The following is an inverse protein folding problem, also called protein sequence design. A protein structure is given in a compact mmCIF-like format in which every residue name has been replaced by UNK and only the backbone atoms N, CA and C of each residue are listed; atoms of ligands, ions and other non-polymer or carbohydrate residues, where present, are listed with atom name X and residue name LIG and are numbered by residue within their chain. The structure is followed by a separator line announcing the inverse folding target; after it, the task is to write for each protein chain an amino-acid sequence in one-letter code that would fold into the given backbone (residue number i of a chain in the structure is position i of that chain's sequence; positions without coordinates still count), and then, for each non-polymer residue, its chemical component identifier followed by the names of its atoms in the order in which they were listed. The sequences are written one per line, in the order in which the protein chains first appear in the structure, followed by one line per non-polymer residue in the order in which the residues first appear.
data_IF_895046587017
#
_entry.id   IF_895046587017
#
_cell.length_a   1.000
_cell.length_b   1.000
_cell.length_c   1.000
_cell.angle_alpha   90.00
_cell.angle_beta   90.00
_cell.angle_gamma   90.00
#
_symmetry.space_group_name_H-M   'P 1'
#
loop_
_entity.id
_entity.type
_entity.pdbx_description
1 polymer ?
#
# COMPACT_ATOMS: atom_id res chain seq x y z
N UNK A 1 20.07 39.75 9.83
CA UNK A 1 19.29 41.15 9.58
C UNK A 1 17.35 41.15 9.06
N UNK A 2 16.96 41.34 9.25
CA UNK A 2 15.17 40.86 8.68
C UNK A 2 15.21 41.76 7.38
N UNK A 3 15.76 40.89 6.63
CA UNK A 3 15.44 40.79 4.96
C UNK A 3 13.57 41.19 4.80
N UNK A 4 13.53 41.51 3.22
CA UNK A 4 12.21 41.74 2.67
C UNK A 4 11.61 40.10 2.58
N UNK A 5 12.49 39.13 2.73
CA UNK A 5 12.01 37.88 2.18
C UNK A 5 11.72 37.31 3.66
N UNK A 6 12.10 37.46 4.42
CA UNK A 6 11.33 37.29 5.74
C UNK A 6 10.42 37.71 6.12
N UNK A 7 10.19 39.36 5.79
CA UNK A 7 9.42 39.92 6.18
C UNK A 7 7.86 39.42 5.33
N UNK A 8 7.85 38.74 4.06
CA UNK A 8 6.84 38.26 3.06
C UNK A 8 6.48 37.32 3.99
N UNK A 9 7.53 36.01 4.23
CA UNK A 9 7.31 34.81 4.80
C UNK A 9 6.93 34.76 6.14
N UNK A 10 6.47 36.04 7.13
CA UNK A 10 6.30 36.54 8.21
C UNK A 10 4.65 36.84 7.94
N UNK A 11 4.31 38.06 6.79
CA UNK A 11 3.19 37.92 6.41
C UNK A 11 2.06 37.02 5.83
N UNK A 12 2.46 36.09 5.04
CA UNK A 12 2.08 34.99 4.41
C UNK A 12 1.64 34.12 5.20
N UNK A 13 2.25 34.23 6.56
CA UNK A 13 1.65 33.11 7.74
C UNK A 13 0.69 33.71 8.38
N UNK A 14 1.37 35.03 8.80
CA UNK A 14 -0.07 35.99 9.95
C UNK A 14 -1.50 36.72 9.24
N UNK A 15 -0.98 36.65 7.96
CA UNK A 15 -2.99 36.81 7.21
C UNK A 15 -3.91 35.43 7.64
N UNK A 16 -3.19 34.63 7.84
CA UNK A 16 -4.24 33.22 7.72
C UNK A 16 -4.84 33.38 9.02
N UNK A 17 -4.35 34.82 10.34
CA UNK A 17 -5.16 34.96 11.30
C UNK A 17 -6.32 35.69 11.02
N UNK A 18 -6.43 36.50 10.04
CA UNK A 18 -7.42 37.36 9.60
C UNK A 18 -7.63 38.39 10.32
N UNK A 19 -8.19 38.43 11.43
CA UNK A 19 -7.84 39.66 11.96
C UNK A 19 -8.09 39.39 13.37
N UNK A 20 -6.38 39.00 13.74
CA UNK A 20 -6.13 38.67 14.94
C UNK A 20 -6.07 39.95 16.16
N UNK A 21 -6.50 39.61 17.47
CA UNK A 21 -6.38 40.79 18.09
C UNK A 21 -5.32 41.53 18.29
N UNK A 22 -5.12 42.44 19.06
CA UNK A 22 -3.71 43.26 19.04
C UNK A 22 -2.92 42.30 20.57
N UNK A 23 -3.55 41.23 21.33
CA UNK A 23 -2.52 41.00 21.93
C UNK A 23 -2.26 39.50 21.63
N UNK A 24 -2.74 38.73 20.67
CA UNK A 24 -2.26 37.94 19.80
C UNK A 24 -0.86 38.59 18.91
N UNK A 25 -1.19 39.69 18.21
CA UNK A 25 -0.04 39.84 17.75
C UNK A 25 0.96 40.54 18.24
N UNK A 26 1.03 41.14 19.23
CA UNK A 26 2.15 41.74 20.55
C UNK A 26 2.87 40.17 21.00
N UNK A 27 2.16 39.11 20.99
CA UNK A 27 2.52 37.86 21.89
C UNK A 27 3.19 37.48 20.66
N UNK A 28 2.88 37.00 19.46
CA UNK A 28 3.81 36.30 18.52
C UNK A 28 4.96 37.00 18.18
N UNK A 29 4.61 38.87 17.79
CA UNK A 29 6.03 39.77 18.29
C UNK A 29 7.34 39.13 18.60
N UNK A 30 6.46 39.71 19.85
CA UNK A 30 7.93 39.32 21.04
C UNK A 30 8.37 37.87 20.84
N UNK A 31 7.89 36.69 20.19
CA UNK A 31 8.01 35.22 20.50
C UNK A 31 9.15 35.42 19.02
N UNK A 32 8.91 36.28 18.02
CA UNK A 32 9.29 36.51 16.95
C UNK A 32 10.78 37.16 16.99
N UNK A 33 11.10 38.24 18.02
CA UNK A 33 11.87 39.01 18.30
C UNK A 33 13.07 38.39 19.02
N UNK A 34 12.42 37.51 20.23
CA UNK A 34 13.47 36.64 21.35
C UNK A 34 14.48 35.58 20.23
N UNK A 35 13.46 35.13 19.16
CA UNK A 35 14.05 34.37 18.13
C UNK A 35 15.01 34.76 17.16
N UNK A 36 14.91 36.06 16.71
CA UNK A 36 15.70 37.07 15.98
C UNK A 36 16.96 36.81 16.40
N UNK A 37 16.98 37.87 17.96
CA UNK A 37 18.21 38.57 18.54
C UNK A 37 19.36 36.97 18.57
N UNK A 38 19.82 37.58 17.67
CA UNK A 38 21.75 36.51 18.35
C UNK A 38 21.60 36.28 19.72
N UNK A 39 22.30 35.09 19.95
CA UNK A 39 22.04 34.53 21.28
C UNK A 39 24.26 34.47 21.57
N UNK A 40 25.14 34.44 20.29
CA UNK A 40 26.32 34.52 19.56
C UNK A 40 26.70 34.34 19.14
N UNK A 41 27.76 35.10 18.76
CA UNK A 41 29.03 35.35 17.92
C UNK A 41 28.55 34.59 16.49
N UNK A 42 28.60 35.37 15.54
CA UNK A 42 28.32 34.72 14.21
C UNK A 42 26.75 34.02 13.77
N UNK A 43 26.25 34.22 14.73
CA UNK A 43 24.68 32.94 15.04
C UNK A 43 23.94 33.65 13.70
N UNK A 44 23.91 32.32 12.48
CA UNK A 44 22.97 32.42 11.14
C UNK A 44 21.96 33.16 11.59
N UNK A 45 21.33 33.59 10.55
CA UNK A 45 19.76 34.48 10.79
C UNK A 45 19.24 33.26 10.27
N UNK A 46 18.14 32.84 10.84
CA UNK A 46 17.30 31.88 10.01
C UNK A 46 16.42 31.90 8.33
N UNK A 47 16.78 30.34 7.73
CA UNK A 47 15.94 30.88 7.02
C UNK A 47 14.86 30.88 6.52
N UNK A 48 14.52 31.28 5.24
CA UNK A 48 12.51 31.61 5.33
C UNK A 48 11.69 30.65 5.62
N UNK A 49 12.33 29.08 5.09
CA UNK A 49 11.64 27.67 5.58
C UNK A 49 11.66 27.83 7.23
N UNK A 50 12.39 28.28 7.82
CA UNK A 50 12.57 28.05 9.13
C UNK A 50 11.53 28.82 9.74
N UNK A 51 11.65 30.03 9.49
CA UNK A 51 10.95 31.47 10.00
C UNK A 51 9.61 30.65 9.30
N UNK A 52 8.75 30.75 8.33
CA UNK A 52 7.66 29.90 7.94
C UNK A 52 6.75 29.40 9.04
N UNK A 53 7.85 27.93 9.60
CA UNK A 53 7.10 26.67 10.38
C UNK A 53 7.18 27.40 11.83
N UNK A 54 8.34 28.37 12.23
CA UNK A 54 8.03 28.48 13.47
C UNK A 54 7.07 29.74 13.89
N UNK A 55 6.58 30.29 12.66
CA UNK A 55 5.33 30.91 12.98
C UNK A 55 4.18 30.28 12.49
N UNK A 56 3.93 29.46 11.84
CA UNK A 56 2.77 28.16 12.01
C UNK A 56 2.79 27.69 13.18
N UNK A 57 3.52 27.80 14.19
CA UNK A 57 3.56 26.60 14.98
C UNK A 57 2.98 27.89 16.34
N UNK A 58 3.57 29.19 16.15
CA UNK A 58 2.76 30.15 17.02
C UNK A 58 1.41 30.26 16.51
N UNK A 59 0.81 30.57 15.31
CA UNK A 59 -0.26 30.31 15.07
C UNK A 59 -1.14 29.45 15.35
N UNK A 60 -0.53 28.28 15.70
CA UNK A 60 -1.72 27.11 15.97
C UNK A 60 -1.73 26.92 17.36
N UNK A 61 -0.75 27.62 17.90
CA UNK A 61 -0.52 27.65 19.58
C UNK A 61 -2.22 28.49 19.89
N UNK A 62 -2.19 30.15 19.08
CA UNK A 62 -3.53 31.38 19.53
C UNK A 62 -4.65 30.57 18.56
N UNK A 63 -4.58 29.87 17.40
CA UNK A 63 -5.95 29.66 16.93
C UNK A 63 -5.21 28.04 16.18
N UNK A 64 -5.97 27.10 16.98
CA UNK A 64 -6.20 25.86 16.56
C UNK A 64 -7.14 25.23 15.65
N UNK A 65 -8.20 26.34 15.79
CA UNK A 65 -9.54 25.86 14.43
C UNK A 65 -9.56 26.10 13.19
N UNK A 66 -7.65 26.91 12.77
CA UNK A 66 -7.38 27.28 11.68
C UNK A 66 -6.60 26.32 10.81
N UNK A 67 -6.49 26.12 9.94
CA UNK A 67 -5.19 24.81 9.01
C UNK A 67 -4.34 26.19 8.51
N UNK A 68 -3.23 26.03 9.02
CA UNK A 68 -2.18 27.21 8.63
C UNK A 68 -1.07 26.47 7.38
N UNK A 69 -1.60 25.20 7.22
CA UNK A 69 -1.05 24.27 6.22
C UNK A 69 -1.61 23.33 5.34
N UNK A 70 -2.00 23.47 4.34
CA UNK A 70 -2.67 22.15 2.75
C UNK A 70 -1.91 21.20 2.89
N UNK A 71 -1.92 20.08 3.51
CA UNK A 71 -1.32 18.49 3.67
C UNK A 71 -1.67 17.83 2.98
N UNK A 72 -2.51 18.19 1.75
CA UNK A 72 -3.08 17.38 1.07
C UNK A 72 -2.23 17.27 -0.37
N UNK A 73 -2.09 16.13 -0.82
CA UNK A 73 -1.31 15.56 -1.57
C UNK A 73 -1.63 16.42 -2.89
N UNK A 74 -0.56 17.62 -3.38
CA UNK A 74 -0.60 18.27 -4.56
C UNK A 74 -0.08 17.61 -5.67
N UNK A 75 -0.96 17.47 -7.37
CA UNK A 75 -0.33 17.37 -7.97
C UNK A 75 1.06 17.70 -8.38
N UNK A 76 2.44 17.46 -8.83
CA UNK A 76 3.51 18.03 -9.04
C UNK A 76 3.87 17.64 -10.35
N UNK A 77 4.12 18.78 -11.12
CA UNK A 77 4.66 18.83 -12.32
C UNK A 77 6.24 19.91 -12.74
N UNK A 78 6.92 18.74 -13.33
CA UNK A 78 8.40 19.31 -13.71
C UNK A 78 8.89 18.99 -14.81
N UNK A 79 9.56 20.07 -15.30
CA UNK A 79 10.30 19.84 -16.71
C UNK A 79 11.56 20.15 -16.83
N UNK A 80 12.65 19.61 -16.70
CA UNK A 80 14.02 19.48 -17.13
C UNK A 80 14.39 19.12 -18.60
N UNK A 81 15.38 19.76 -19.09
CA UNK A 81 15.89 19.76 -20.27
C UNK A 81 17.55 19.82 -20.21
N UNK A 82 18.19 18.85 -20.96
CA UNK A 82 19.62 18.45 -20.98
C UNK A 82 20.10 18.18 -22.60
N UNK A 83 20.70 19.02 -22.64
CA UNK A 83 20.73 19.06 -24.43
C UNK A 83 19.87 19.04 -25.23
N UNK A 84 19.84 17.92 -26.02
CA UNK A 84 19.27 17.24 -27.16
C UNK A 84 17.48 16.31 -26.46
N UNK A 85 17.80 16.34 -25.04
CA UNK A 85 16.45 15.79 -24.10
C UNK A 85 15.69 16.11 -23.14
N UNK A 86 14.81 16.37 -23.30
CA UNK A 86 14.10 16.75 -21.53
C UNK A 86 13.53 15.52 -21.01
N UNK A 87 13.32 15.47 -19.76
CA UNK A 87 11.98 14.75 -18.79
C UNK A 87 11.31 15.89 -18.47
N UNK A 88 9.81 15.15 -18.17
CA UNK A 88 8.47 15.53 -17.94
C UNK A 88 8.34 14.56 -16.93
N UNK A 89 8.29 15.06 -15.41
CA UNK A 89 7.76 14.19 -14.37
C UNK A 89 6.30 15.15 -13.85
N UNK A 90 5.59 14.22 -13.54
CA UNK A 90 4.34 14.15 -13.27
C UNK A 90 3.86 13.30 -11.64
N UNK A 91 4.17 13.75 -10.94
CA UNK A 91 3.44 13.04 -9.87
C UNK A 91 1.89 13.41 -9.27
N UNK A 92 0.95 12.35 -9.04
CA UNK A 92 -0.49 12.70 -8.68
C UNK A 92 -1.04 11.79 -8.11
N UNK A 93 -1.67 11.70 -7.58
CA UNK A 93 -2.34 10.41 -6.74
C UNK A 93 -3.03 9.02 -7.63
N UNK A 94 -2.47 8.29 -7.40
CA UNK A 94 -2.76 7.03 -7.41
C UNK A 94 -3.83 6.54 -8.33
N UNK A 95 -5.01 6.59 -7.65
CA UNK A 95 -5.54 6.44 -8.72
C UNK A 95 -5.67 7.37 -10.27
N UNK A 96 -5.70 8.55 -9.75
CA UNK A 96 -5.30 9.19 -11.45
C UNK A 96 -4.15 8.82 -12.25
N UNK A 97 -3.28 8.37 -11.49
CA UNK A 97 -1.91 8.17 -12.36
C UNK A 97 -2.10 6.21 -13.22
N UNK A 98 -3.33 5.66 -12.65
CA UNK A 98 -3.89 4.86 -12.83
C UNK A 98 -4.79 4.80 -14.30
N UNK A 99 -5.71 6.02 -13.76
CA UNK A 99 -6.41 6.26 -15.49
C UNK A 99 -5.43 6.83 -16.44
N UNK A 100 -4.43 7.72 -15.97
CA UNK A 100 -3.46 8.23 -16.88
C UNK A 100 -2.34 7.02 -17.67
N UNK A 101 -2.25 6.09 -17.06
CA UNK A 101 -1.59 4.92 -17.44
C UNK A 101 -2.35 4.09 -18.81
N UNK A 102 -3.20 3.96 -18.16
CA UNK A 102 -4.79 2.84 -19.03
C UNK A 102 -5.01 3.80 -20.63
N UNK A 103 -5.27 4.87 -20.41
CA UNK A 103 -5.41 6.17 -21.38
C UNK A 103 -4.09 6.03 -22.52
N UNK A 104 -2.91 6.12 -21.85
CA UNK A 104 -1.99 5.90 -22.82
C UNK A 104 -1.71 4.56 -23.25
N UNK A 105 -2.01 3.51 -22.60
CA UNK A 105 -1.99 2.29 -23.35
C UNK A 105 -2.92 1.72 -24.25
N UNK A 106 -4.37 2.74 -24.00
CA UNK A 106 -5.14 2.26 -24.80
C UNK A 106 -4.53 3.08 -26.23
N UNK A 107 -4.41 4.63 -26.47
CA UNK A 107 -4.09 4.77 -27.43
C UNK A 107 -2.95 4.49 -28.13
N UNK A 108 -1.93 3.91 -27.27
CA UNK A 108 -0.72 2.95 -28.18
C UNK A 108 -1.06 1.89 -28.38
N UNK A 109 -1.91 0.89 -28.02
CA UNK A 109 -2.22 0.01 -28.76
C UNK A 109 -3.66 -0.19 -29.95
N UNK A 110 -4.24 0.80 -29.71
CA UNK A 110 -4.78 1.18 -31.15
C UNK A 110 -4.52 1.98 -32.31
N UNK A 111 -2.89 2.89 -32.18
CA UNK A 111 -2.33 3.44 -32.54
C UNK A 111 -0.87 2.38 -33.45
N UNK A 112 -0.76 1.46 -32.85
CA UNK A 112 0.40 0.66 -32.91
C UNK A 112 1.56 1.55 -32.99
N UNK A 113 1.81 2.27 -31.71
CA UNK A 113 2.97 2.62 -31.52
C UNK A 113 3.31 3.07 -29.92
N UNK A 114 4.16 3.07 -29.83
CA UNK A 114 5.49 2.64 -27.89
C UNK A 114 4.17 3.51 -27.30
N UNK A 115 3.78 3.43 -25.99
CA UNK A 115 3.35 4.21 -24.84
C UNK A 115 4.15 5.23 -24.91
N UNK A 116 5.32 5.69 -25.10
CA UNK A 116 6.05 6.60 -25.09
C UNK A 116 5.49 7.92 -26.29
N UNK A 117 5.34 7.22 -27.46
CA UNK A 117 4.74 7.94 -28.67
C UNK A 117 3.24 8.78 -28.68
N UNK A 118 2.76 7.61 -27.51
CA UNK A 118 1.29 7.55 -27.42
C UNK A 118 1.12 9.13 -26.83
N UNK A 119 1.68 8.91 -25.66
CA UNK A 119 1.92 10.28 -24.53
C UNK A 119 2.02 11.65 -25.84
N UNK A 120 3.41 11.63 -26.42
CA UNK A 120 3.59 12.18 -27.05
C UNK A 120 2.11 12.94 -28.19
N UNK A 121 1.93 11.53 -28.64
CA UNK A 121 0.28 12.40 -29.76
C UNK A 121 -0.60 12.72 -28.89
N UNK A 122 -1.02 12.19 -27.86
CA UNK A 122 -2.03 12.62 -26.29
C UNK A 122 -2.02 13.94 -26.48
N UNK A 123 -0.65 14.31 -25.52
CA UNK A 123 -0.34 15.33 -25.42
C UNK A 123 -0.32 16.95 -26.51
N UNK A 124 0.14 16.39 -27.48
CA UNK A 124 0.32 17.04 -28.45
C UNK A 124 -0.57 17.54 -29.36
N UNK A 125 -1.93 16.34 -29.00
CA UNK A 125 -3.45 16.79 -29.86
C UNK A 125 -3.72 16.18 -31.32
N UNK A 126 -2.46 15.20 -31.33
CA UNK A 126 -2.29 14.69 -32.46
C UNK A 126 -3.37 13.59 -33.04
N UNK A 127 -3.51 13.00 -31.78
CA UNK A 127 -4.87 11.89 -31.41
C UNK A 127 -5.43 12.29 -30.36
N UNK A 128 -6.87 12.51 -30.63
CA UNK A 128 -7.94 12.78 -29.74
C UNK A 128 -7.93 11.58 -28.73
N UNK A 129 -7.88 12.04 -27.30
CA UNK A 129 -8.09 11.47 -25.94
C UNK A 129 -9.34 10.83 -26.73
N UNK A 130 -9.75 9.36 -27.14
CA UNK A 130 -11.32 8.94 -27.13
C UNK A 130 -11.39 9.07 -25.49
N UNK A 131 -12.67 9.34 -24.93
CA UNK A 131 -12.99 8.90 -23.72
C UNK A 131 -12.98 7.46 -23.83
N UNK A 132 -11.44 7.11 -24.03
CA UNK A 132 -11.02 5.83 -23.26
C UNK A 132 -11.95 5.08 -22.27
N UNK A 133 -12.79 4.18 -22.50
CA UNK A 133 -13.87 4.20 -21.69
C UNK A 133 -12.38 2.57 -21.00
N UNK A 134 -11.95 3.27 -19.51
CA UNK A 134 -10.91 2.70 -19.05
C UNK A 134 -11.83 2.06 -18.59
N UNK A 135 -11.80 0.40 -18.16
CA UNK A 135 -12.24 -0.56 -17.80
C UNK A 135 -11.30 -1.40 -16.49
N UNK A 136 -11.42 -0.52 -15.61
CA UNK A 136 -10.60 -1.14 -14.25
C UNK A 136 -11.61 -2.03 -13.79
N UNK A 137 -10.92 -3.19 -13.30
CA UNK A 137 -10.98 -4.62 -12.85
C UNK A 137 -10.66 -4.60 -11.94
N UNK A 138 -11.55 -4.04 -10.53
CA UNK A 138 -11.11 -4.05 -9.04
C UNK A 138 -11.35 -4.88 -8.23
N UNK A 139 -10.97 -5.81 -6.66
CA UNK A 139 -11.11 -6.31 -6.51
C UNK A 139 -11.01 -5.76 -4.59
N UNK A 140 -12.01 -5.77 -4.23
CA UNK A 140 -12.40 -4.34 -2.95
C UNK A 140 -13.38 -5.86 -1.74
N UNK A 141 -12.66 -6.12 -0.62
CA UNK A 141 -13.75 -6.52 0.36
C UNK A 141 -14.97 -5.32 0.69
N UNK A 142 -16.03 -5.93 1.20
CA UNK A 142 -17.22 -5.12 1.09
C UNK A 142 -17.87 -5.36 2.94
N UNK A 143 -17.25 -6.14 3.40
CA UNK A 143 -17.12 -6.33 4.52
C UNK A 143 -16.13 -5.80 5.84
N UNK A 144 -15.30 -4.77 5.17
CA UNK A 144 -14.17 -4.46 5.92
C UNK A 144 -14.23 -2.65 5.24
N UNK A 145 -14.83 -1.50 6.63
CA UNK A 145 -14.62 -0.48 6.04
C UNK A 145 -12.96 0.05 5.54
N UNK A 146 -13.20 0.65 4.89
CA UNK A 146 -11.76 1.73 4.41
C UNK A 146 -10.99 0.11 3.67
N UNK A 147 -11.55 -0.97 3.24
CA UNK A 147 -10.80 -1.77 2.86
C UNK A 147 -10.13 -1.52 1.43
N UNK A 148 -8.52 -1.77 1.63
CA UNK A 148 -7.53 -1.44 0.50
C UNK A 148 -8.83 -2.20 -1.04
N UNK A 149 -8.20 -1.48 -2.34
CA UNK A 149 -8.97 -1.93 -3.70
C UNK A 149 -7.80 -2.72 -4.46
N UNK A 150 -7.60 -3.79 -4.73
CA UNK A 150 -6.45 -4.21 -5.85
C UNK A 150 -7.38 -3.72 -7.22
N UNK A 151 -6.15 -3.64 -7.81
CA UNK A 151 -6.43 -3.27 -9.46
C UNK A 151 -5.75 -4.38 -10.03
N UNK A 152 -6.33 -4.49 -11.41
CA UNK A 152 -5.65 -5.44 -12.12
C UNK A 152 -4.68 -4.75 -12.67
N UNK A 153 -3.37 -5.46 -12.96
CA UNK A 153 -2.02 -4.41 -13.17
C UNK A 153 -1.18 -3.18 -12.46
N UNK A 154 -1.87 -2.79 -11.43
CA UNK A 154 -1.55 -1.81 -10.13
C UNK A 154 -1.61 -2.33 -9.02
N UNK A 155 -1.78 -3.35 -8.92
CA UNK A 155 -1.60 -4.03 -7.49
C UNK A 155 -2.90 -3.46 -6.14
N UNK A 156 -2.27 -3.17 -4.97
CA UNK A 156 -3.06 -2.99 -3.90
C UNK A 156 -3.25 -1.21 -4.14
N UNK A 157 -4.66 -0.43 -3.89
CA UNK A 157 -4.79 0.52 -3.91
C UNK A 157 -5.05 1.20 -2.42
N UNK A 158 -5.19 2.54 -1.76
CA UNK A 158 -5.97 2.78 -0.62
C UNK A 158 -6.56 3.63 -0.87
N UNK A 159 -7.97 3.61 -0.91
CA UNK A 159 -8.83 4.22 -1.19
C UNK A 159 -9.64 3.84 -2.40
N UNK A 160 -10.74 4.58 -3.04
CA UNK A 160 -11.62 4.32 -3.64
C UNK A 160 -10.81 4.69 -5.35
N UNK A 161 -11.07 3.73 -6.76
CA UNK A 161 -10.70 4.60 -7.71
C UNK A 161 -11.72 5.21 -8.25
N UNK A 162 -11.93 6.66 -8.74
CA UNK A 162 -12.43 7.81 -9.53
C UNK A 162 -13.18 6.18 -10.54
N UNK A 163 -14.56 6.40 -10.64
CA UNK A 163 -14.98 6.07 -12.12
C UNK A 163 -16.36 6.77 -12.23
N UNK A 164 -16.57 6.69 -13.77
CA UNK A 164 -17.77 7.64 -14.09
C UNK A 164 -19.03 6.08 -13.89
N UNK A 165 -18.42 5.14 -14.03
CA UNK A 165 -19.79 4.38 -14.10
C UNK A 165 -19.31 2.35 -13.05
N UNK A 166 -20.08 1.67 -12.24
CA UNK A 166 -19.71 0.93 -11.66
C UNK A 166 -20.92 -0.43 -11.79
N UNK A 167 -20.04 -1.71 -12.57
CA UNK A 167 -20.68 -2.77 -12.04
C UNK A 167 -20.03 -4.03 -10.92
N UNK A 168 -20.52 -3.73 -10.38
CA UNK A 168 -20.24 -4.36 -8.97
C UNK A 168 -20.91 -6.03 -9.30
N UNK A 169 -19.50 -6.95 -8.69
CA UNK A 169 -20.01 -8.72 -9.15
C UNK A 169 -19.60 -9.08 -7.54
N UNK A 170 -20.80 -9.71 -7.30
CA UNK A 170 -20.15 -10.49 -6.31
C UNK A 170 -19.05 -12.07 -6.43
N UNK A 171 -17.84 -11.91 -5.88
CA UNK A 171 -17.23 -13.01 -5.61
C UNK A 171 -16.98 -13.28 -4.27
N UNK A 172 -17.16 -13.37 -3.40
CA UNK A 172 -17.77 -13.48 -1.94
C UNK A 172 -17.59 -15.30 -2.18
N UNK A 173 -18.49 -15.74 -2.45
CA UNK A 173 -18.50 -17.34 -3.26
C UNK A 173 -18.08 -17.60 -4.82
N UNK A 174 -17.60 -18.91 -4.79
CA UNK A 174 -17.38 -19.55 -5.82
C UNK A 174 -18.49 -19.42 -6.93
N UNK A 175 -18.14 -18.67 -8.23
CA UNK A 175 -19.56 -19.16 -9.41
C UNK A 175 -20.05 -20.24 -10.05
N UNK A 176 -20.97 -20.58 -10.42
CA UNK A 176 -21.64 -21.82 -11.07
C UNK A 176 -20.74 -21.88 -12.37
N UNK A 177 -20.40 -23.10 -13.05
CA UNK A 177 -20.16 -23.57 -14.35
C UNK A 177 -20.60 -22.87 -15.22
N UNK A 178 -19.36 -22.66 -16.06
CA UNK A 178 -19.80 -22.23 -17.61
C UNK A 178 -20.60 -23.35 -18.13
N UNK A 179 -21.50 -22.78 -19.09
CA UNK A 179 -22.66 -23.89 -20.16
C UNK A 179 -21.48 -24.30 -21.02
N UNK A 180 -20.71 -23.50 -21.34
CA UNK A 180 -19.66 -23.36 -22.69
C UNK A 180 -18.52 -23.71 -22.22
N UNK A 181 -17.97 -24.04 -23.27
CA UNK A 181 -16.07 -24.24 -23.61
C UNK A 181 -15.70 -22.92 -23.19
N UNK A 182 -16.16 -21.44 -23.47
CA UNK A 182 -15.27 -20.00 -22.74
C UNK A 182 -16.07 -19.88 -21.31
N UNK A 183 -15.21 -19.48 -20.88
CA UNK A 183 -15.56 -19.32 -19.61
C UNK A 183 -16.24 -17.79 -19.19
N UNK A 184 -17.24 -17.95 -18.82
CA UNK A 184 -17.84 -16.86 -18.34
C UNK A 184 -17.06 -15.50 -17.30
N UNK A 185 -17.90 -14.43 -17.55
CA UNK A 185 -16.97 -13.25 -16.59
C UNK A 185 -16.99 -13.39 -15.25
N UNK A 186 -17.90 -14.02 -14.77
CA UNK A 186 -17.72 -14.25 -13.28
C UNK A 186 -16.41 -15.35 -13.28
N UNK A 187 -16.51 -16.54 -14.18
CA UNK A 187 -15.96 -17.69 -13.72
C UNK A 187 -14.24 -17.31 -14.28
N UNK A 188 -14.23 -16.36 -15.00
CA UNK A 188 -12.82 -15.68 -15.54
C UNK A 188 -12.77 -14.64 -14.35
N UNK A 189 -12.94 -13.98 -13.96
CA UNK A 189 -12.72 -12.97 -12.75
C UNK A 189 -12.41 -13.00 -11.46
N UNK A 190 -13.22 -14.49 -11.35
CA UNK A 190 -12.61 -15.44 -9.93
C UNK A 190 -11.72 -16.16 -10.42
N UNK A 191 -11.11 -16.46 -11.04
CA UNK A 191 -10.05 -17.71 -11.69
C UNK A 191 -8.56 -16.53 -11.55
N UNK A 192 -8.59 -15.21 -12.47
CA UNK A 192 -8.06 -14.07 -12.31
C UNK A 192 -7.64 -13.78 -10.72
N UNK A 193 -8.74 -13.50 -10.18
CA UNK A 193 -8.15 -12.67 -8.85
C UNK A 193 -8.14 -13.77 -7.58
N UNK A 194 -8.65 -15.24 -7.78
CA UNK A 194 -7.72 -16.23 -7.32
C UNK A 194 -5.73 -16.46 -7.21
N UNK A 195 -5.64 -16.27 -8.40
CA UNK A 195 -4.45 -17.10 -8.92
C UNK A 195 -3.42 -15.74 -9.05
N UNK A 196 -4.06 -14.39 -9.43
CA UNK A 196 -2.83 -13.05 -9.33
C UNK A 196 -1.81 -13.24 -10.71
N UNK A 197 -1.32 -14.33 -10.74
CA UNK A 197 -0.42 -14.67 -11.82
C UNK A 197 -0.43 -15.99 -12.08
N UNK A 198 -0.08 -16.30 -13.58
CA UNK A 198 0.31 -17.79 -14.05
C UNK A 198 0.78 -18.23 -12.78
N UNK A 199 0.00 -19.71 -12.49
CA UNK A 199 0.11 -20.87 -11.54
C UNK A 199 1.31 -22.05 -11.97
N UNK A 200 1.93 -21.55 -13.34
CA UNK A 200 3.27 -22.31 -12.87
C UNK A 200 4.49 -21.87 -12.11
N UNK A 201 5.07 -22.96 -11.95
CA UNK A 201 6.16 -22.85 -11.05
C UNK A 201 7.03 -21.46 -11.34
N UNK A 202 7.14 -20.54 -10.67
CA UNK A 202 8.28 -19.71 -10.86
C UNK A 202 7.56 -18.05 -11.63
N UNK A 203 6.86 -18.79 -12.33
CA UNK A 203 6.01 -17.61 -13.34
C UNK A 203 5.76 -16.35 -12.73
N UNK A 204 6.03 -15.18 -13.02
CA UNK A 204 5.18 -13.52 -13.02
C UNK A 204 4.06 -13.42 -13.57
N UNK A 205 4.01 -13.84 -14.76
CA UNK A 205 2.65 -13.50 -15.90
C UNK A 205 1.46 -13.18 -15.10
N UNK A 206 1.04 -11.93 -15.18
CA UNK A 206 -0.41 -11.59 -14.45
C UNK A 206 -1.31 -12.55 -15.33
N UNK A 207 -2.25 -12.84 -13.99
CA UNK A 207 -3.37 -13.84 -14.50
C UNK A 207 -4.14 -13.19 -15.35
N UNK A 208 -4.44 -12.31 -15.85
CA UNK A 208 -5.63 -11.54 -16.69
C UNK A 208 -4.81 -11.40 -17.95
N UNK A 209 -3.50 -11.53 -18.16
CA UNK A 209 -2.69 -11.23 -19.58
C UNK A 209 -2.34 -13.00 -19.41
N UNK A 210 -3.23 -14.09 -18.86
CA UNK A 210 -3.41 -15.90 -19.21
C UNK A 210 -4.74 -16.43 -19.59
N UNK A 211 -4.10 -17.15 -20.33
CA UNK A 211 -5.34 -18.49 -20.83
C UNK A 211 -6.06 -18.79 -19.05
N UNK A 212 -7.44 -19.50 -19.56
CA UNK A 212 -7.92 -20.37 -18.61
C UNK A 212 -7.65 -21.57 -19.06
N UNK A 213 -6.71 -22.19 -18.14
CA UNK A 213 -6.66 -24.18 -18.63
C UNK A 213 -6.99 -24.75 -17.70
N UNK A 214 -8.04 -25.85 -18.56
CA UNK A 214 -8.94 -26.90 -18.47
C UNK A 214 -7.86 -28.00 -17.23
N UNK A 215 -8.37 -28.53 -15.88
CA UNK A 215 -7.25 -29.56 -15.51
C UNK A 215 -7.88 -30.66 -16.27
N UNK A 216 -8.90 -31.07 -15.83
CA UNK A 216 -9.71 -31.90 -16.97
C UNK A 216 -10.03 -31.01 -18.23
N UNK A 217 -9.55 -32.16 -19.34
CA UNK A 217 -10.35 -30.89 -20.65
C UNK A 217 -11.58 -30.57 -20.49
N UNK A 218 -12.13 -29.94 -21.19
CA UNK A 218 -13.36 -29.68 -21.53
C UNK A 218 -14.00 -30.76 -22.74
N UNK A 219 -13.57 -31.50 -23.59
CA UNK A 219 -14.06 -32.31 -24.30
C UNK A 219 -14.18 -33.73 -23.97
N UNK A 220 -13.08 -33.93 -22.24
CA UNK A 220 -13.25 -34.81 -21.80
C UNK A 220 -14.38 -34.98 -20.99
N UNK A 221 -15.05 -33.56 -20.86
CA UNK A 221 -16.35 -33.63 -19.79
C UNK A 221 -16.12 -32.85 -19.04
N UNK A 222 -14.61 -32.20 -18.78
CA UNK A 222 -14.27 -31.17 -17.76
C UNK A 222 -15.02 -30.02 -17.48
N UNK A 223 -16.03 -29.69 -16.37
CA UNK A 223 -16.65 -28.31 -16.21
C UNK A 223 -15.13 -26.78 -16.12
N UNK A 224 -16.34 -26.05 -17.18
CA UNK A 224 -15.56 -25.25 -16.91
C UNK A 224 -16.00 -23.86 -15.95
N UNK A 225 -15.28 -24.54 -14.79
CA UNK A 225 -15.39 -23.78 -13.41
C UNK A 225 -14.00 -23.79 -12.53
N UNK A 226 -14.15 -22.71 -12.14
CA UNK A 226 -12.75 -22.44 -11.29
C UNK A 226 -12.30 -23.74 -10.41
N UNK A 227 -12.88 -24.78 -9.97
CA UNK A 227 -12.14 -26.18 -9.43
C UNK A 227 -11.62 -26.81 -10.53
N UNK A 228 -11.57 -26.67 -11.53
CA UNK A 228 -11.39 -27.41 -13.09
C UNK A 228 -9.94 -26.16 -13.81
N UNK A 229 -10.06 -25.26 -13.41
CA UNK A 229 -9.21 -23.73 -13.91
C UNK A 229 -7.90 -23.47 -13.29
N UNK A 230 -7.13 -22.88 -14.06
CA UNK A 230 -6.31 -22.27 -13.76
C UNK A 230 -5.40 -21.36 -14.94
N UNK A 231 -5.13 -20.22 -14.36
CA UNK A 231 -4.48 -19.06 -15.07
C UNK A 231 -3.16 -20.14 -15.55
N UNK A 232 -3.20 -20.03 -16.57
CA UNK A 232 -1.92 -20.23 -17.27
C UNK A 232 -0.83 -19.37 -18.71
N UNK A 233 0.07 -18.66 -18.46
CA UNK A 233 0.97 -17.85 -19.72
C UNK A 233 0.66 -19.08 -20.94
N UNK A 234 0.67 -18.26 -22.34
CA UNK A 234 0.40 -18.85 -23.62
C UNK A 234 2.10 -20.05 -23.36
N UNK A 235 2.98 -19.65 -22.84
CA UNK A 235 4.13 -20.32 -22.91
C UNK A 235 3.77 -22.04 -22.22
N UNK A 236 3.41 -21.81 -21.00
CA UNK A 236 3.06 -22.64 -19.74
C UNK A 236 1.59 -23.38 -20.11
N UNK A 237 0.84 -22.82 -20.85
CA UNK A 237 -0.27 -23.77 -21.21
C UNK A 237 0.38 -24.72 -22.62
N UNK A 238 1.27 -23.96 -23.34
CA UNK A 238 1.56 -24.86 -24.19
C UNK A 238 2.38 -26.02 -24.19
N UNK A 239 3.27 -25.63 -22.91
CA UNK A 239 3.84 -26.77 -21.78
C UNK A 239 2.91 -28.07 -21.23
N UNK A 240 1.65 -27.40 -21.00
CA UNK A 240 0.91 -28.62 -20.55
C UNK A 240 0.03 -29.83 -22.26
N UNK A 241 -0.25 -28.82 -22.78
CA UNK A 241 -1.20 -28.93 -24.02
C UNK A 241 -0.10 -30.49 -25.07
N UNK A 242 1.32 -30.02 -24.91
CA UNK A 242 1.91 -31.24 -25.60
C UNK A 242 2.87 -31.92 -24.53
N UNK A 243 2.08 -32.22 -23.22
CA UNK A 243 2.99 -33.47 -22.29
C UNK A 243 3.65 -33.38 -21.28
N UNK A 244 4.91 -31.96 -21.22
CA UNK A 244 6.17 -32.41 -21.08
C UNK A 244 5.26 -31.48 -19.21
N UNK A 245 4.57 -31.49 -18.81
CA UNK A 245 4.05 -30.92 -17.45
C UNK A 245 2.22 -31.35 -17.69
N UNK A 246 2.04 -31.19 -16.26
CA UNK A 246 0.92 -32.37 -15.73
C UNK A 246 0.40 -31.50 -14.45
N UNK A 247 -0.72 -31.13 -14.09
CA UNK A 247 -1.11 -30.68 -12.86
C UNK A 247 -1.90 -31.10 -12.21
N UNK A 248 -2.18 -31.16 -10.94
CA UNK A 248 -3.35 -31.45 -10.01
C UNK A 248 -3.55 -30.16 -9.30
N UNK A 249 -4.98 -29.56 -9.31
CA UNK A 249 -5.30 -28.62 -8.63
C UNK A 249 -6.52 -28.83 -7.33
N UNK A 250 -6.02 -28.42 -6.21
CA UNK A 250 -6.80 -28.24 -5.03
C UNK A 250 -7.66 -27.27 -5.03
N UNK A 251 -9.14 -27.96 -4.90
CA UNK A 251 -10.46 -27.03 -5.67
C UNK A 251 -10.48 -26.47 -3.82
N UNK A 252 -10.26 -26.75 -3.19
CA UNK A 252 -9.89 -26.37 -1.50
C UNK A 252 -9.03 -25.10 -1.38
N UNK A 253 -8.06 -25.22 -1.39
CA UNK A 253 -6.94 -24.44 -1.18
C UNK A 253 -6.42 -23.27 -2.35
N UNK A 254 -6.62 -23.82 -3.46
CA UNK A 254 -6.33 -23.53 -4.85
C UNK A 254 -4.83 -23.38 -5.03
N UNK A 255 -4.43 -24.53 -4.30
CA UNK A 255 -2.86 -25.11 -4.29
C UNK A 255 -2.40 -25.85 -5.46
N UNK A 256 -1.10 -25.76 -6.68
CA UNK A 256 -1.31 -26.90 -7.49
C UNK A 256 -0.33 -27.43 -7.90
N UNK A 257 -0.12 -28.67 -7.35
CA UNK A 257 0.79 -29.53 -8.04
C UNK A 257 1.56 -29.91 -9.63
N UNK A 258 2.12 -29.18 -9.60
CA UNK A 258 2.71 -30.06 -11.15
C UNK A 258 3.98 -30.90 -11.12
N UNK A 259 3.41 -31.81 -12.03
CA UNK A 259 4.33 -32.73 -12.58
C UNK A 259 5.30 -32.48 -13.68
N UNK A 260 6.45 -32.75 -13.83
CA UNK A 260 6.94 -32.65 -15.31
C UNK A 260 7.69 -33.55 -15.48
N UNK A 261 7.74 -34.24 -16.56
CA UNK A 261 8.21 -35.03 -17.41
C UNK A 261 9.26 -36.06 -17.49
N UNK A 262 10.43 -35.47 -16.62
CA UNK A 262 11.53 -35.52 -15.71
C UNK A 262 11.32 -36.29 -14.54
N UNK A 263 10.33 -36.19 -13.84
CA UNK A 263 10.01 -37.28 -12.95
C UNK A 263 10.14 -35.73 -11.57
N UNK A 264 10.79 -34.89 -11.77
CA UNK A 264 10.05 -33.63 -10.72
C UNK A 264 8.94 -32.80 -10.89
N UNK A 265 8.58 -32.45 -9.57
CA UNK A 265 7.64 -31.44 -8.82
C UNK A 265 7.64 -30.19 -8.52
N UNK A 266 6.41 -29.62 -8.41
CA UNK A 266 7.04 -28.48 -7.73
C UNK A 266 4.96 -27.67 -7.32
N UNK A 267 5.10 -27.25 -6.64
CA UNK A 267 3.61 -26.82 -5.72
C UNK A 267 3.83 -25.30 -5.89
N UNK A 268 2.60 -24.34 -6.04
CA UNK A 268 2.47 -23.30 -6.74
C UNK A 268 1.22 -22.92 -5.83
N UNK A 269 1.27 -21.95 -5.16
CA UNK A 269 -0.18 -21.27 -4.27
C UNK A 269 -0.61 -20.00 -4.90
N UNK A 270 -2.30 -20.11 -4.97
CA UNK A 270 -2.97 -18.70 -4.96
C UNK A 270 -2.17 -17.62 -5.07
N UNK A 271 -1.93 -16.35 -5.43
CA UNK A 271 -1.46 -15.22 -4.70
C UNK A 271 -2.03 -13.86 -4.92
N UNK A 272 -3.49 -14.10 -5.87
CA UNK A 272 -4.46 -13.26 -5.95
C UNK A 272 -5.03 -12.53 -5.10
N UNK A 273 -5.64 -11.42 -5.09
CA UNK A 273 -6.61 -11.20 -3.60
C UNK A 273 -8.23 -11.98 -3.28
N UNK A 274 -8.35 -12.86 -4.25
CA UNK A 274 -9.40 -14.10 -4.16
C UNK A 274 -8.63 -15.04 -3.11
N UNK A 275 -7.55 -15.16 -3.54
CA UNK A 275 -6.71 -16.61 -2.39
C UNK A 275 -7.11 -16.60 -1.74
N UNK A 276 -7.27 -17.99 -1.18
CA UNK A 276 -7.84 -18.49 -0.14
C UNK A 276 -6.90 -18.09 1.49
N UNK A 277 -5.74 -18.19 1.33
CA UNK A 277 -4.90 -17.84 2.32
C UNK A 277 -4.76 -16.55 2.28
N UNK A 278 -4.70 -15.61 1.49
CA UNK A 278 -5.02 -13.89 1.18
C UNK A 278 -5.90 -13.44 1.85
N UNK A 279 -7.91 -13.96 1.51
CA UNK A 279 -8.91 -14.25 2.19
C UNK A 279 -9.03 -13.66 3.53
N UNK A 280 -8.20 -14.30 4.63
CA UNK A 280 -8.08 -14.28 5.77
C UNK A 280 -7.02 -12.91 6.23
N UNK A 281 -6.39 -12.56 5.18
CA UNK A 281 -5.68 -11.40 5.71
C UNK A 281 -6.47 -9.68 5.16
N UNK A 282 -7.10 -9.90 5.31
CA UNK A 282 -7.58 -8.25 4.61
C UNK A 282 -7.58 -7.53 6.21
N UNK A 283 -6.19 -7.32 6.42
CA UNK A 283 -6.59 -6.05 7.16
C UNK A 283 -6.11 -4.75 6.75
N UNK A 284 -6.04 -3.92 7.30
CA UNK A 284 -5.44 -2.89 6.46
C UNK A 284 -4.08 -2.66 7.04
N UNK A 285 -3.07 -2.39 6.33
CA UNK A 285 -1.60 -2.09 6.78
C UNK A 285 -1.74 -1.48 8.30
N UNK A 286 -2.50 -0.36 8.45
CA UNK A 286 -2.71 -0.14 9.69
C UNK A 286 -3.33 -0.87 11.01
N UNK A 287 -4.30 -1.57 10.18
CA UNK A 287 -4.58 -2.87 11.37
C UNK A 287 -3.70 -4.16 11.91
N UNK A 288 -3.03 -4.06 10.67
CA UNK A 288 -1.64 -5.00 10.83
C UNK A 288 -0.62 -4.26 11.63
N UNK A 289 -0.17 -3.17 11.72
CA UNK A 289 0.50 -2.69 12.50
C UNK A 289 0.03 -2.54 14.20
N UNK A 290 -0.79 -1.73 14.26
CA UNK A 290 -1.90 -1.84 15.47
C UNK A 290 -2.09 -3.61 15.73
N UNK A 291 -2.37 -4.62 15.32
CA UNK A 291 -2.31 -5.91 16.08
C UNK A 291 -0.68 -6.08 16.11
N UNK A 292 0.16 -5.78 15.39
CA UNK A 292 1.52 -6.36 15.85
C UNK A 292 1.78 -5.21 17.32
N UNK A 293 1.55 -3.95 17.32
CA UNK A 293 1.80 -3.12 18.59
C UNK A 293 1.37 -3.95 19.46
N UNK A 294 -0.35 -4.41 19.59
CA UNK A 294 -0.97 -4.83 20.63
C UNK A 294 -0.25 -6.33 21.23
N UNK A 295 0.10 -7.15 20.26
CA UNK A 295 0.34 -8.35 20.72
C UNK A 295 2.04 -7.81 21.38
N UNK A 296 2.93 -7.26 21.20
CA UNK A 296 4.43 -6.84 21.59
C UNK A 296 3.86 -6.17 22.22
N UNK A 297 2.75 -5.29 22.86
CA UNK A 297 3.02 -4.37 24.42
C UNK A 297 2.52 -5.73 25.29
N UNK A 298 1.40 -6.54 25.07
CA UNK A 298 0.55 -7.65 25.31
C UNK A 298 2.12 -8.99 25.97
N UNK A 299 3.03 -8.87 24.98
CA UNK A 299 4.29 -9.87 25.55
C UNK A 299 5.25 -9.25 26.43
N UNK A 300 5.32 -7.65 26.37
CA UNK A 300 6.36 -6.99 27.23
C UNK A 300 5.36 -6.58 28.61
N UNK A 301 4.60 -6.90 28.90
CA UNK A 301 3.26 -6.92 29.78
C UNK A 301 3.23 -7.95 31.00
N UNK A 302 3.43 -9.41 29.99
CA UNK A 302 3.50 -10.60 29.98
C UNK A 302 4.93 -10.93 30.57
N UNK A 303 6.19 -10.35 30.08
CA UNK A 303 7.33 -10.15 30.36
C UNK A 303 7.72 -9.81 31.79
N UNK A 304 7.04 -8.92 31.79
CA UNK A 304 7.49 -7.33 32.81
C UNK A 304 7.04 -8.13 34.41
N UNK A 305 5.69 -8.89 34.08
CA UNK A 305 5.09 -9.31 35.45
C UNK A 305 5.58 -10.45 35.37
N UNK A 306 6.88 -11.52 34.51
CA UNK A 306 7.32 -12.63 35.20
C UNK A 306 8.26 -11.97 35.55
N UNK A 307 9.22 -11.06 35.29
CA UNK A 307 10.09 -9.94 35.84
C UNK A 307 9.95 -10.23 37.23
N UNK A 308 9.00 -9.59 37.78
CA UNK A 308 8.57 -8.47 38.56
C UNK A 308 8.55 -9.99 39.77
N UNK A 309 8.01 -11.20 39.43
CA UNK A 309 7.80 -12.03 40.27
C UNK A 309 8.58 -12.83 40.68
N UNK A 310 9.89 -12.84 39.80
CA UNK A 310 11.58 -13.41 40.13
C UNK A 310 12.12 -12.47 41.35
N UNK A 311 11.63 -11.00 40.85
CA UNK A 311 12.98 -10.42 41.92
C UNK A 311 12.00 -10.24 43.15
N UNK A 312 10.68 -10.09 43.11
CA UNK A 312 9.55 -10.71 44.27
C UNK A 312 10.44 -11.86 45.22
N UNK A 313 10.54 -12.74 44.53
CA UNK A 313 11.19 -14.18 44.90
C UNK A 313 12.36 -14.41 45.27
N UNK A 314 13.35 -13.39 44.37
CA UNK A 314 14.55 -13.19 44.91
C UNK A 314 14.91 -12.69 46.23
N UNK A 315 14.06 -11.29 46.12
CA UNK A 315 14.15 -9.90 47.76
C UNK A 315 14.24 -10.80 48.54
N UNK A 316 12.62 -11.94 48.73
CA UNK A 316 12.51 -12.74 49.91
C UNK A 316 13.31 -13.94 50.12
N UNK A 317 13.93 -14.36 49.09
CA UNK A 317 15.02 -15.22 49.59
C UNK A 317 16.15 -14.95 49.91
N UNK A 318 16.74 -13.32 49.94
CA UNK A 318 17.72 -12.80 50.44
C UNK A 318 17.53 -12.36 51.87
N UNK A 319 16.00 -11.79 51.88
CA UNK A 319 15.52 -11.27 53.41
C UNK A 319 15.71 -12.33 54.14
N UNK A 320 14.99 -13.76 53.75
CA UNK A 320 15.47 -14.89 54.22
C UNK A 320 16.86 -15.12 54.79
N UNK A 321 17.97 -14.99 53.99
CA UNK A 321 19.36 -15.56 53.97
C UNK A 321 19.38 -14.35 54.98
N UNK A 322 19.53 -13.32 55.31
CA UNK A 322 19.80 -12.13 56.19
C UNK A 322 19.11 -12.59 57.82
N UNK A 323 18.35 -12.51 57.48
CA UNK A 323 17.43 -13.15 58.99
C UNK A 323 18.19 -14.60 59.75
N UNK A 324 18.36 -15.29 58.69
CA UNK A 324 19.08 -16.31 58.91
C UNK A 324 20.71 -15.93 59.72
N UNK A 325 21.51 -14.95 58.73
CA UNK A 325 22.65 -14.83 59.34
C UNK A 325 22.51 -14.10 60.06
N UNK A 326 21.56 -13.16 60.91
CA UNK A 326 21.34 -12.15 62.47
C UNK A 326 21.34 -13.50 64.14
N UNK A 327 20.82 -14.41 63.33
CA UNK A 327 20.37 -15.69 64.36
C UNK A 327 21.34 -16.31 64.54
N UNK A 328 22.26 -16.36 63.73
CA UNK A 328 24.06 -17.21 63.71
C UNK A 328 25.21 -16.41 64.60
N UNK A 329 24.64 -15.04 64.87
CA UNK A 329 25.72 -14.23 65.74
C UNK A 329 26.14 -14.61 66.95
N UNK A 330 26.94 -15.83 66.97
CA UNK A 330 27.95 -16.06 68.06
C UNK A 330 28.28 -15.02 69.41
N UNK A 331 27.98 -15.05 70.23
CA UNK A 331 28.66 -14.56 71.60
C UNK A 331 30.08 -14.69 71.66
N UNK A 332 31.19 -13.83 71.27
CA UNK A 332 32.28 -14.13 71.93
C UNK A 332 32.61 -13.99 73.23
N UNK A 333 32.26 -15.18 73.89
CA UNK A 333 33.19 -15.21 75.48
C UNK A 333 34.31 -14.36 75.34
N UNK A 334 34.50 -13.68 76.86
CA UNK A 334 35.43 -13.10 77.65
C UNK A 334 36.14 -14.74 78.66
#
# INVERSE_FOLDING_TARGET
MLDLAALIAIDQVMAKLGQPSKEVVAAIDASLARWFTPTKPNQVFPTTAQIRRRIRDLVKVHDDSIAVEDKRPKNRYSMMTRAQRATLELEVDSSVGIIIHEAIKAAAEKHEVSMAEALILLTTGKVEPEAARVVLHTYKADDVEDAPVYVEGHGWQVGDIPAQSTTVRDLSTKPEASKSYGPATMVRKYVEGRDGTCRAAGCGMPAWLCQLDHRINYADGGPTHPDNMVALCQHHHNMKTDGRAFYILDPDTGDVVWLFEDGTWAITEPSGPLAPKRKRWARSIAQDIEGYRTRKHREAQELKAELDKEQREAARQTEKAKNKKSEGGEEIPF
#
